data_IF_156826157554
#
_entry.id   IF_156826157554
#
_cell.length_a   1.000
_cell.length_b   1.000
_cell.length_c   1.000
_cell.angle_alpha   90.00
_cell.angle_beta   90.00
_cell.angle_gamma   90.00
#
_symmetry.space_group_name_H-M   'P 1'
#
loop_
_entity.id
_entity.type
_entity.pdbx_description
1 polymer ?
#
# COMPACT_ATOMS: atom_id res chain seq x y z
N UNK A 1 42.05 7.26 -24.29
CA UNK A 1 41.54 6.57 -23.31
C UNK A 1 41.70 6.38 -21.67
N UNK A 2 41.11 6.97 -20.99
CA UNK A 2 41.03 6.68 -19.46
C UNK A 2 41.00 5.95 -19.13
N UNK A 3 41.27 5.00 -18.06
CA UNK A 3 40.71 4.23 -17.51
C UNK A 3 39.11 4.72 -17.01
N UNK A 4 39.12 5.20 -16.50
CA UNK A 4 38.10 6.22 -15.89
C UNK A 4 36.70 6.09 -17.24
N UNK A 5 37.37 6.62 -18.24
CA UNK A 5 36.64 6.61 -19.89
C UNK A 5 35.64 5.17 -20.33
N UNK A 6 36.94 4.34 -19.68
CA UNK A 6 36.78 2.54 -19.72
C UNK A 6 35.96 2.36 -19.30
N UNK A 7 35.76 2.38 -17.86
CA UNK A 7 35.12 2.23 -16.77
C UNK A 7 33.40 2.77 -17.20
N UNK A 8 33.26 4.04 -17.52
CA UNK A 8 32.18 4.77 -18.03
C UNK A 8 31.43 3.92 -18.82
N UNK A 9 31.97 3.86 -19.78
CA UNK A 9 31.60 2.87 -21.08
C UNK A 9 30.70 1.57 -20.99
N UNK A 10 31.51 0.83 -20.58
CA UNK A 10 31.15 -0.63 -19.35
C UNK A 10 29.46 0.19 -18.23
N UNK A 11 29.47 0.84 -17.84
CA UNK A 11 28.45 1.01 -16.61
C UNK A 11 27.54 1.71 -17.94
N UNK A 12 27.40 2.49 -19.07
CA UNK A 12 26.26 2.34 -20.39
C UNK A 12 25.76 0.93 -20.92
N UNK A 13 27.24 -0.02 -20.56
CA UNK A 13 26.53 -1.09 -22.32
C UNK A 13 25.84 -1.98 -20.90
N UNK A 14 26.21 -2.11 -19.70
CA UNK A 14 25.29 -2.80 -18.53
C UNK A 14 24.39 -2.12 -18.33
N UNK A 15 24.06 -0.60 -18.51
CA UNK A 15 22.73 -0.21 -18.11
C UNK A 15 21.49 -0.63 -18.92
N UNK A 16 22.25 -0.11 -20.69
CA UNK A 16 21.75 -0.60 -21.97
C UNK A 16 20.70 -2.02 -22.00
N UNK A 17 22.18 -2.91 -21.41
CA UNK A 17 21.49 -4.35 -21.14
C UNK A 17 20.53 -4.86 -20.52
N UNK A 18 20.79 -4.12 -19.43
CA UNK A 18 19.31 -4.46 -18.76
C UNK A 18 18.12 -3.84 -18.77
N UNK A 19 18.42 -3.07 -19.45
CA UNK A 19 16.80 -2.07 -19.98
C UNK A 19 16.35 -2.90 -21.16
N UNK A 20 17.10 -3.42 -21.75
CA UNK A 20 16.85 -4.37 -23.10
C UNK A 20 16.55 -5.75 -22.93
N UNK A 21 16.61 -6.26 -22.01
CA UNK A 21 16.16 -7.86 -21.23
C UNK A 21 14.93 -7.50 -20.45
N UNK A 22 14.88 -6.41 -20.01
CA UNK A 22 13.36 -6.03 -19.04
C UNK A 22 12.23 -5.47 -19.88
N UNK A 23 12.93 -5.38 -21.47
CA UNK A 23 11.70 -5.32 -22.44
C UNK A 23 11.43 -3.67 -22.83
N UNK A 24 11.82 -3.15 -22.29
CA UNK A 24 11.44 -1.72 -22.47
C UNK A 24 11.85 -1.33 -23.85
N UNK A 25 11.38 -0.32 -24.05
CA UNK A 25 10.96 0.00 -25.34
C UNK A 25 12.50 1.25 -25.46
N UNK A 26 13.35 1.61 -27.03
CA UNK A 26 13.96 1.55 -27.51
C UNK A 26 14.39 3.73 -27.02
N UNK A 27 12.99 3.81 -26.98
CA UNK A 27 12.96 5.28 -26.74
C UNK A 27 13.17 5.85 -25.03
N UNK A 28 12.32 4.83 -24.62
CA UNK A 28 12.51 4.87 -22.96
C UNK A 28 14.29 4.20 -22.20
N UNK A 29 14.62 3.41 -23.11
CA UNK A 29 15.92 3.28 -22.72
C UNK A 29 17.45 4.08 -23.37
N UNK A 30 16.62 5.05 -24.70
CA UNK A 30 17.71 6.03 -24.75
C UNK A 30 17.40 7.31 -23.66
N UNK A 31 16.47 7.34 -23.02
CA UNK A 31 15.92 8.70 -21.94
C UNK A 31 16.66 7.80 -20.40
N UNK A 32 16.36 6.85 -20.40
CA UNK A 32 17.02 6.08 -19.46
C UNK A 32 19.06 6.35 -19.15
N UNK A 33 19.61 6.14 -20.41
CA UNK A 33 20.88 6.01 -20.48
C UNK A 33 21.75 7.48 -20.38
N UNK A 34 20.70 8.06 -21.57
CA UNK A 34 21.11 9.35 -21.81
C UNK A 34 20.74 10.70 -21.20
N UNK A 35 19.91 10.41 -20.23
CA UNK A 35 19.77 11.55 -19.34
C UNK A 35 20.75 12.33 -18.53
N UNK A 36 20.42 14.01 -19.47
CA UNK A 36 21.73 14.82 -18.76
C UNK A 36 22.11 14.53 -17.09
N UNK A 37 20.93 13.99 -15.87
CA UNK A 37 21.22 14.23 -14.84
C UNK A 37 22.66 12.90 -14.25
N UNK A 38 22.48 11.55 -15.37
CA UNK A 38 23.08 10.78 -14.86
C UNK A 38 24.45 11.01 -15.63
N UNK A 39 24.41 11.35 -16.67
CA UNK A 39 25.65 11.64 -17.41
C UNK A 39 26.81 12.71 -16.00
N UNK A 40 26.04 13.66 -16.21
CA UNK A 40 26.70 14.82 -15.00
C UNK A 40 26.82 13.92 -13.63
N UNK A 41 26.30 13.03 -13.16
CA UNK A 41 26.70 12.48 -12.11
C UNK A 41 27.72 11.22 -12.66
N UNK A 42 27.94 10.29 -13.19
CA UNK A 42 28.35 9.66 -13.77
C UNK A 42 30.04 10.12 -13.81
N UNK A 43 30.07 11.89 -14.27
CA UNK A 43 31.43 12.11 -14.61
C UNK A 43 32.14 12.48 -13.29
N UNK A 44 31.33 12.83 -12.36
CA UNK A 44 32.24 12.41 -10.39
C UNK A 44 32.11 11.91 -10.04
N UNK A 45 32.16 10.22 -10.40
CA UNK A 45 32.36 9.15 -9.82
C UNK A 45 34.02 9.31 -9.75
N UNK A 46 34.30 8.46 -8.55
CA UNK A 46 36.08 8.25 -8.70
C UNK A 46 35.70 6.76 -9.32
N UNK A 47 37.16 6.52 -10.23
CA UNK A 47 37.39 4.95 -10.39
C UNK A 47 36.36 3.76 -9.61
N UNK A 48 36.79 3.70 -8.11
CA UNK A 48 36.83 2.91 -7.27
C UNK A 48 35.11 3.02 -7.30
N UNK A 49 34.39 3.95 -7.12
CA UNK A 49 32.62 4.07 -7.40
C UNK A 49 31.77 3.14 -8.42
N UNK A 50 32.86 3.83 -9.84
CA UNK A 50 32.64 2.96 -11.11
C UNK A 50 32.66 1.19 -11.01
N UNK A 51 33.90 1.07 -10.22
CA UNK A 51 33.72 -0.69 -10.14
C UNK A 51 32.68 -1.10 -9.17
N UNK A 52 32.12 -0.27 -7.94
CA UNK A 52 31.32 -0.97 -7.28
C UNK A 52 30.06 -0.86 -8.19
N UNK A 53 30.29 0.31 -9.06
CA UNK A 53 28.40 0.06 -9.73
C UNK A 53 28.60 -1.16 -11.70
N UNK A 54 29.80 -1.29 -11.37
CA UNK A 54 29.61 -2.22 -11.99
C UNK A 54 29.19 -3.37 -11.62
N UNK A 55 29.56 -4.04 -10.62
CA UNK A 55 29.18 -5.18 -9.88
C UNK A 55 27.94 -5.49 -9.52
N UNK A 56 27.53 -3.94 -9.17
CA UNK A 56 25.91 -4.12 -8.61
C UNK A 56 25.25 -4.32 -10.29
N UNK A 57 25.96 -3.67 -11.07
CA UNK A 57 25.05 -3.94 -12.41
C UNK A 57 24.93 -5.00 -13.17
N UNK A 58 26.36 -5.95 -13.09
CA UNK A 58 26.49 -7.35 -13.37
C UNK A 58 25.19 -7.96 -12.62
N UNK A 59 25.31 -8.05 -11.56
CA UNK A 59 24.32 -8.61 -10.09
C UNK A 59 22.86 -8.31 -10.73
N UNK A 60 22.41 -7.07 -10.99
CA UNK A 60 21.46 -6.79 -11.29
C UNK A 60 20.72 -7.29 -12.89
N UNK A 61 22.02 -7.34 -13.45
CA UNK A 61 21.89 -8.10 -14.97
C UNK A 61 21.46 -9.09 -14.87
N UNK A 62 22.04 -10.06 -14.15
CA UNK A 62 22.03 -11.51 -14.11
C UNK A 62 20.41 -11.95 -13.08
N UNK A 63 20.11 -10.75 -12.52
CA UNK A 63 18.70 -10.93 -12.06
C UNK A 63 17.65 -10.60 -12.92
N UNK A 64 17.79 -9.98 -13.78
CA UNK A 64 16.69 -9.56 -14.89
C UNK A 64 16.95 -10.13 -15.75
N UNK A 65 18.24 -11.20 -16.50
CA UNK A 65 17.78 -12.75 -17.26
C UNK A 65 17.10 -13.75 -16.56
N UNK A 66 17.49 -13.87 -15.52
CA UNK A 66 16.89 -15.34 -14.63
C UNK A 66 15.50 -15.13 -15.06
N UNK A 67 14.52 -13.12 -14.48
CA UNK A 67 12.93 -13.24 -14.36
C UNK A 67 12.82 -13.30 -15.50
N UNK A 68 13.29 -12.95 -16.78
CA UNK A 68 13.06 -12.86 -18.02
C UNK A 68 12.88 -14.55 -18.54
N UNK A 69 13.87 -15.49 -18.23
CA UNK A 69 13.63 -16.74 -18.32
C UNK A 69 12.80 -17.32 -17.78
N UNK A 70 12.42 -17.06 -16.75
CA UNK A 70 10.72 -17.58 -15.67
C UNK A 70 9.49 -16.84 -16.53
N UNK A 71 9.62 -15.88 -16.82
CA UNK A 71 8.78 -14.98 -17.57
C UNK A 71 8.12 -15.98 -19.37
N UNK A 72 9.20 -16.25 -19.49
CA UNK A 72 9.26 -16.89 -21.05
C UNK A 72 8.59 -18.66 -20.46
N UNK A 73 8.91 -18.92 -19.46
CA UNK A 73 8.85 -20.05 -19.64
C UNK A 73 7.86 -20.09 -18.89
N UNK A 74 7.23 -19.78 -18.82
CA UNK A 74 5.41 -18.99 -17.73
C UNK A 74 4.63 -19.13 -19.03
N UNK A 75 5.21 -18.00 -20.24
CA UNK A 75 4.46 -18.03 -20.86
C UNK A 75 4.17 -19.16 -21.56
N UNK A 76 5.00 -20.03 -21.89
CA UNK A 76 5.26 -21.23 -22.43
C UNK A 76 3.93 -22.29 -22.03
N UNK A 77 4.29 -22.15 -20.98
CA UNK A 77 3.13 -23.07 -20.30
C UNK A 77 2.12 -22.79 -19.67
N UNK A 78 1.80 -21.56 -19.99
CA UNK A 78 0.44 -21.02 -20.34
C UNK A 78 -0.39 -21.45 -21.60
N UNK A 79 0.26 -21.65 -22.68
CA UNK A 79 -0.13 -21.85 -24.19
C UNK A 79 -0.34 -23.89 -24.28
N UNK A 80 0.04 -24.16 -23.27
CA UNK A 80 -0.45 -25.88 -23.21
C UNK A 80 -1.68 -26.15 -22.22
N UNK A 81 -2.56 -26.82 -22.53
CA UNK A 81 -4.27 -26.73 -22.10
C UNK A 81 -4.51 -26.60 -20.78
N UNK A 82 -3.27 -27.51 -19.77
CA UNK A 82 -3.29 -27.67 -18.66
C UNK A 82 -2.52 -26.28 -17.97
N UNK A 83 -1.69 -26.07 -18.93
CA UNK A 83 -1.53 -23.92 -17.87
C UNK A 83 -2.62 -23.51 -18.33
N UNK A 84 -3.07 -23.30 -19.49
CA UNK A 84 -4.21 -22.44 -19.60
C UNK A 84 -5.61 -22.48 -18.45
N UNK A 85 -5.68 -23.66 -18.12
CA UNK A 85 -6.80 -24.18 -16.94
C UNK A 85 -5.86 -23.76 -15.84
N UNK A 86 -4.78 -23.90 -15.33
CA UNK A 86 -4.10 -23.42 -14.18
C UNK A 86 -4.08 -22.22 -13.95
N UNK A 87 -3.91 -21.38 -15.14
CA UNK A 87 -4.00 -19.87 -14.90
C UNK A 87 -5.42 -19.21 -14.52
N UNK A 88 -6.28 -19.74 -15.40
CA UNK A 88 -7.47 -19.65 -15.37
C UNK A 88 -8.36 -19.40 -13.63
N UNK A 89 -7.86 -20.72 -13.42
CA UNK A 89 -7.99 -21.47 -11.68
C UNK A 89 -7.51 -19.83 -11.33
N UNK A 90 -6.26 -19.90 -10.91
CA UNK A 90 -5.67 -19.17 -10.44
C UNK A 90 -6.01 -17.84 -10.41
N UNK A 91 -6.54 -16.83 -11.12
CA UNK A 91 -7.35 -15.78 -11.79
C UNK A 91 -8.65 -15.77 -10.99
N UNK A 92 -9.31 -16.82 -11.29
CA UNK A 92 -10.53 -17.02 -10.46
C UNK A 92 -10.40 -17.01 -8.95
N UNK A 93 -9.45 -17.75 -8.35
CA UNK A 93 -9.42 -17.59 -6.99
C UNK A 93 -8.55 -16.06 -6.98
N UNK A 94 -7.51 -15.34 -7.30
CA UNK A 94 -7.47 -13.80 -6.90
C UNK A 94 -8.76 -12.86 -7.06
N UNK A 95 -9.29 -13.03 -8.01
CA UNK A 95 -11.02 -12.56 -7.69
C UNK A 95 -11.45 -12.23 -6.67
N UNK A 96 -11.74 -13.60 -5.96
CA UNK A 96 -12.43 -14.39 -5.21
C UNK A 96 -11.69 -13.78 -3.69
N UNK A 97 -10.27 -13.38 -3.48
CA UNK A 97 -10.03 -12.90 -2.73
C UNK A 97 -9.93 -11.63 -2.39
N UNK A 98 -9.81 -10.31 -3.65
CA UNK A 98 -10.68 -9.25 -4.06
C UNK A 98 -11.69 -8.96 -3.66
N UNK A 99 -12.71 -9.84 -4.05
CA UNK A 99 -14.08 -9.78 -3.60
C UNK A 99 -14.40 -9.82 -1.99
N UNK A 100 -13.38 -10.76 -1.41
CA UNK A 100 -13.16 -11.41 -0.10
C UNK A 100 -12.56 -9.74 0.97
N UNK A 101 -12.05 -9.56 0.52
CA UNK A 101 -11.21 -8.11 0.70
C UNK A 101 -12.37 -6.87 1.43
N UNK A 102 -13.11 -6.68 -0.05
CA UNK A 102 -14.32 -5.79 0.03
C UNK A 102 -15.16 -6.21 0.81
N UNK A 103 -16.14 -7.47 0.93
CA UNK A 103 -16.68 -7.85 1.53
C UNK A 103 -16.70 -7.55 3.32
N UNK A 104 -15.01 -8.36 3.62
CA UNK A 104 -14.56 -7.44 4.94
C UNK A 104 -14.26 -6.38 5.40
N UNK A 105 -14.44 -5.82 4.37
CA UNK A 105 -13.87 -4.20 5.09
C UNK A 105 -15.58 -3.83 5.04
N UNK A 106 -17.13 -3.73 4.03
CA UNK A 106 -18.37 -3.39 4.03
C UNK A 106 -18.66 -3.59 5.44
N UNK A 107 -18.45 -5.01 5.88
CA UNK A 107 -18.58 -5.24 6.99
C UNK A 107 -17.93 -5.32 8.92
N UNK A 108 -16.82 -5.08 8.52
CA UNK A 108 -16.25 -3.95 9.78
C UNK A 108 -16.83 -2.95 9.68
N UNK A 109 -16.83 -2.17 8.45
CA UNK A 109 -17.82 -0.75 8.95
C UNK A 109 -19.09 -0.99 9.02
N UNK A 110 -19.63 -1.35 8.70
CA UNK A 110 -20.94 -1.96 9.05
C UNK A 110 -21.16 -1.77 10.83
N UNK A 111 -20.17 -2.84 11.22
CA UNK A 111 -20.18 -3.23 12.88
C UNK A 111 -19.71 -2.02 13.73
N UNK A 112 -18.36 -1.22 12.96
CA UNK A 112 -18.33 0.01 13.82
C UNK A 112 -19.34 1.37 13.85
N UNK A 113 -19.70 0.81 12.82
CA UNK A 113 -21.26 1.98 12.51
C UNK A 113 -22.38 1.74 13.31
N UNK A 114 -22.32 0.78 13.43
CA UNK A 114 -23.96 0.32 14.60
C UNK A 114 -23.10 0.66 15.86
N UNK A 115 -21.71 0.56 16.44
CA UNK A 115 -21.47 0.46 17.83
C UNK A 115 -21.60 2.01 17.89
N UNK A 116 -20.55 2.25 16.64
CA UNK A 116 -20.33 3.70 17.05
C UNK A 116 -21.78 4.63 17.62
N UNK A 117 -22.90 4.25 16.71
CA UNK A 117 -24.24 4.85 16.83
C UNK A 117 -24.76 4.95 18.19
N UNK A 118 -24.81 3.44 18.97
CA UNK A 118 -25.36 3.01 20.06
C UNK A 118 -24.14 3.64 21.28
N UNK A 119 -23.36 3.74 21.14
CA UNK A 119 -22.49 4.54 21.84
C UNK A 119 -22.77 6.07 22.20
N UNK A 120 -22.15 6.71 20.67
CA UNK A 120 -21.78 7.93 21.16
C UNK A 120 -23.12 8.78 20.27
N UNK A 121 -23.97 8.24 19.37
CA UNK A 121 -25.31 8.79 18.91
C UNK A 121 -25.30 8.27 17.52
N UNK A 122 -26.16 8.28 16.83
CA UNK A 122 -26.78 7.88 15.78
C UNK A 122 -26.13 9.30 14.83
N UNK A 123 -25.24 10.19 15.07
CA UNK A 123 -25.07 10.94 14.12
C UNK A 123 -23.53 10.54 14.00
N UNK A 124 -22.95 9.91 14.87
CA UNK A 124 -21.40 9.07 14.98
C UNK A 124 -21.88 8.13 13.27
N UNK A 125 -20.41 8.14 12.67
CA UNK A 125 -20.36 7.01 11.66
C UNK A 125 -18.51 6.97 11.37
N UNK A 126 -18.13 5.47 10.23
CA UNK A 126 -16.80 5.91 10.02
C UNK A 126 -16.35 5.96 8.17
N UNK A 127 -16.03 6.72 8.06
CA UNK A 127 -15.77 6.99 6.31
C UNK A 127 -14.55 6.11 5.95
N UNK A 128 -13.50 5.80 6.83
CA UNK A 128 -12.41 5.28 6.24
C UNK A 128 -11.92 4.02 7.05
N UNK A 129 -11.37 2.97 6.21
CA UNK A 129 -10.71 1.91 6.98
C UNK A 129 -10.18 1.15 6.42
N UNK A 130 -8.70 1.69 6.63
CA UNK A 130 -7.61 0.67 6.31
C UNK A 130 -6.99 -0.34 7.36
N UNK A 131 -6.17 -1.21 7.30
CA UNK A 131 -5.25 -1.95 7.63
C UNK A 131 -4.54 -1.51 8.91
N UNK A 132 -4.24 -0.21 9.24
CA UNK A 132 -3.47 0.91 9.97
C UNK A 132 -4.24 1.97 10.41
N UNK A 133 -5.44 2.54 9.97
CA UNK A 133 -6.18 3.63 10.05
C UNK A 133 -7.52 3.32 10.11
N UNK A 134 -8.56 4.34 11.03
CA UNK A 134 -9.90 4.10 10.67
C UNK A 134 -9.95 5.64 11.25
N UNK A 135 -10.68 6.09 10.21
CA UNK A 135 -11.47 7.67 10.48
C UNK A 135 -12.92 7.82 11.16
N UNK A 136 -13.39 7.59 12.24
CA UNK A 136 -14.94 8.23 12.62
C UNK A 136 -15.14 9.94 13.03
N UNK A 137 -16.19 9.78 12.82
CA UNK A 137 -16.60 11.50 13.15
C UNK A 137 -18.08 11.22 13.25
N UNK A 138 -18.39 12.50 13.36
CA UNK A 138 -20.24 13.04 13.49
C UNK A 138 -20.43 13.16 11.68
N UNK A 139 -21.29 12.97 11.15
CA UNK A 139 -21.67 12.76 9.42
C UNK A 139 -22.23 14.27 9.20
N UNK A 140 -21.87 14.29 8.02
CA UNK A 140 -22.36 16.05 7.87
C UNK A 140 -23.85 15.67 7.29
N UNK A 141 -24.80 16.57 7.75
CA UNK A 141 -26.24 16.32 6.85
C UNK A 141 -26.23 16.66 5.81
N UNK A 142 -25.61 17.45 5.22
CA UNK A 142 -25.26 17.95 3.52
C UNK A 142 -24.47 17.31 2.91
N UNK A 143 -24.11 16.13 3.23
CA UNK A 143 -23.22 15.05 2.51
C UNK A 143 -23.29 13.80 2.86
N UNK A 144 -24.04 13.15 1.51
CA UNK A 144 -24.51 11.36 1.76
C UNK A 144 -22.91 11.14 2.19
N UNK A 145 -22.47 10.51 3.51
CA UNK A 145 -21.00 9.91 3.83
C UNK A 145 -19.96 10.47 3.94
N UNK A 146 -19.93 11.99 4.60
CA UNK A 146 -18.94 12.72 4.76
C UNK A 146 -19.16 12.88 6.16
N UNK A 147 -17.87 13.29 6.68
CA UNK A 147 -17.45 13.69 8.32
C UNK A 147 -17.67 15.31 8.10
N UNK A 148 -18.24 15.80 9.10
CA UNK A 148 -17.79 17.20 9.45
C UNK A 148 -16.43 17.37 9.63
N UNK A 149 -15.98 18.01 8.53
CA UNK A 149 -14.41 18.79 9.15
C UNK A 149 -14.20 19.46 10.03
N UNK A 150 -12.91 18.53 11.06
CA UNK A 150 -12.88 19.09 12.44
C UNK A 150 -13.46 18.62 13.51
N UNK A 151 -14.46 17.52 13.06
CA UNK A 151 -15.00 16.78 13.83
C UNK A 151 -14.59 15.21 13.70
N UNK A 152 -13.72 14.81 13.79
CA UNK A 152 -13.29 13.66 13.59
C UNK A 152 -12.30 13.48 14.81
N UNK A 153 -12.30 12.19 14.84
CA UNK A 153 -11.02 11.35 15.28
C UNK A 153 -10.24 10.33 14.40
N UNK A 154 -8.98 10.53 14.24
CA UNK A 154 -7.93 9.69 13.44
C UNK A 154 -7.40 8.68 14.57
N UNK A 155 -8.04 6.77 14.21
CA UNK A 155 -7.21 6.48 15.00
C UNK A 155 -5.98 5.08 14.27
N UNK A 156 -5.03 5.21 14.82
CA UNK A 156 -4.12 4.52 13.96
C UNK A 156 -3.71 3.19 14.59
N UNK A 157 -3.28 2.61 14.32
CA UNK A 157 -3.18 0.97 14.85
C UNK A 157 -1.96 -0.27 14.05
N UNK A 158 -1.41 -0.82 14.63
CA UNK A 158 -0.34 -1.28 14.40
C UNK A 158 0.37 -2.27 15.68
N UNK A 159 -0.09 -3.48 14.47
CA UNK A 159 -0.19 -5.04 16.12
C UNK A 159 1.37 -5.24 15.88
N UNK A 160 2.45 -4.60 15.22
CA UNK A 160 3.70 -5.11 15.74
C UNK A 160 4.55 -3.55 15.16
N UNK A 161 4.70 -2.84 15.96
CA UNK A 161 5.03 -1.96 15.34
C UNK A 161 7.29 -2.08 15.57
N UNK A 162 7.98 -1.27 15.40
CA UNK A 162 9.39 -1.43 15.26
C UNK A 162 10.41 -2.15 16.82
N UNK A 163 9.21 -1.64 17.80
CA UNK A 163 9.45 -1.89 19.28
C UNK A 163 8.94 -3.40 19.60
N UNK A 164 7.89 -3.84 18.80
CA UNK A 164 7.57 -5.43 18.84
C UNK A 164 6.44 -4.75 19.64
N UNK A 165 5.82 -3.91 19.92
CA UNK A 165 4.75 -3.57 20.86
C UNK A 165 3.29 -2.96 19.88
N UNK A 166 2.21 -3.41 20.32
CA UNK A 166 1.41 -2.59 19.46
C UNK A 166 0.86 -1.25 19.81
N UNK A 167 0.63 -0.65 19.04
CA UNK A 167 0.00 0.86 18.64
C UNK A 167 -1.23 1.08 18.26
N UNK A 168 -2.47 1.67 19.41
CA UNK A 168 -3.33 1.77 19.24
C UNK A 168 -3.43 3.73 19.62
N UNK A 169 -3.82 4.50 18.48
CA UNK A 169 -3.48 5.98 19.04
C UNK A 169 -4.98 6.20 18.84
N UNK A 170 -5.78 7.46 19.17
CA UNK A 170 -6.90 8.02 18.64
C UNK A 170 -6.17 9.82 18.68
N UNK A 171 -6.58 10.03 17.57
CA UNK A 171 -6.05 11.33 17.59
C UNK A 171 -7.61 12.72 16.97
N UNK A 172 -7.44 13.12 17.40
CA UNK A 172 -8.55 14.14 17.60
C UNK A 172 -8.25 15.29 16.51
N UNK A 173 -8.88 15.35 15.39
CA UNK A 173 -8.08 16.05 14.37
C UNK A 173 -8.50 17.66 14.57
N UNK A 174 -7.10 18.12 14.80
CA UNK A 174 -6.48 19.62 15.50
C UNK A 174 -7.78 20.66 14.42
N UNK A 175 -8.63 20.93 14.89
CA UNK A 175 -8.74 22.54 14.46
C UNK A 175 -7.68 22.81 13.82
N UNK A 176 -7.43 22.77 12.85
CA UNK A 176 -6.20 23.56 12.06
C UNK A 176 -6.78 25.03 11.68
N UNK A 177 -6.21 26.21 11.56
CA UNK A 177 -7.00 27.35 11.83
C UNK A 177 -7.63 27.81 9.87
N UNK A 178 -8.25 26.60 10.27
CA UNK A 178 -9.93 27.27 9.01
C UNK A 178 -10.60 27.78 9.70
N UNK A 179 -10.73 28.70 8.77
CA UNK A 179 -12.27 29.61 9.08
C UNK A 179 -13.07 28.78 9.60
N UNK A 180 -13.90 28.70 10.82
CA UNK A 180 -15.04 27.89 11.06
C UNK A 180 -15.97 28.37 10.04
N UNK A 181 -16.63 27.96 9.51
CA UNK A 181 -18.01 27.96 8.42
C UNK A 181 -19.12 28.36 9.16
N UNK A 182 -19.50 29.81 9.04
CA UNK A 182 -20.70 30.12 10.31
C UNK A 182 -21.69 29.26 10.28
N UNK A 183 -21.79 27.61 9.26
CA UNK A 183 -23.08 27.06 9.44
C UNK A 183 -22.50 25.81 10.44
N UNK A 184 -21.58 25.45 10.78
CA UNK A 184 -21.07 24.52 12.13
C UNK A 184 -21.90 25.19 13.06
N UNK A 185 -22.86 24.65 13.54
CA UNK A 185 -23.68 25.36 14.46
C UNK A 185 -22.78 24.78 15.82
N UNK A 186 -23.28 25.54 16.84
CA UNK A 186 -22.46 25.40 18.34
C UNK A 186 -22.96 23.75 18.92
N UNK A 187 -23.66 23.49 18.25
CA UNK A 187 -24.53 21.87 18.37
C UNK A 187 -24.22 20.75 18.36
N UNK A 188 -23.08 20.87 17.20
CA UNK A 188 -22.96 20.20 16.26
C UNK A 188 -21.50 19.39 17.13
N UNK A 189 -20.51 20.74 17.71
CA UNK A 189 -19.42 20.78 18.31
C UNK A 189 -19.59 20.14 19.64
N UNK A 190 -20.91 20.44 19.88
CA UNK A 190 -21.23 20.16 21.76
C UNK A 190 -21.17 18.82 21.93
N UNK A 191 -21.65 18.41 20.56
CA UNK A 191 -22.09 16.29 20.22
C UNK A 191 -20.93 15.98 20.10
N UNK A 192 -20.16 16.37 19.11
CA UNK A 192 -18.73 15.97 18.77
C UNK A 192 -18.30 15.78 20.33
N UNK A 193 -17.64 16.85 21.26
CA UNK A 193 -16.64 16.43 22.24
C UNK A 193 -17.57 15.69 23.05
N UNK A 194 -19.22 15.85 23.08
CA UNK A 194 -19.38 14.61 24.06
C UNK A 194 -19.40 12.73 23.94
N UNK A 195 -19.30 12.98 22.60
CA UNK A 195 -19.07 11.50 21.91
C UNK A 195 -17.52 11.12 22.45
N UNK A 196 -16.50 12.47 22.31
CA UNK A 196 -14.96 12.13 22.62
C UNK A 196 -15.22 11.52 23.95
N UNK A 197 -15.70 12.83 24.95
CA UNK A 197 -15.95 12.45 26.41
C UNK A 197 -16.57 10.91 26.49
N UNK A 198 -17.30 10.31 25.50
CA UNK A 198 -18.32 9.06 26.39
C UNK A 198 -16.75 8.01 25.57
N UNK A 199 -16.23 7.61 24.59
CA UNK A 199 -15.76 7.27 23.95
C UNK A 199 -13.82 7.04 24.99
N UNK A 200 -14.01 8.22 25.54
CA UNK A 200 -12.53 8.18 26.33
C UNK A 200 -13.19 7.56 27.76
N UNK A 201 -14.41 7.74 28.13
CA UNK A 201 -14.53 7.40 29.39
C UNK A 201 -15.08 5.43 29.60
N UNK A 202 -15.78 5.36 27.90
CA UNK A 202 -16.10 3.25 27.90
C UNK A 202 -15.33 2.22 27.56
N UNK A 203 -14.33 2.54 28.06
CA UNK A 203 -13.19 1.40 28.36
C UNK A 203 -13.67 0.05 27.25
N UNK A 204 -15.23 -0.45 27.86
CA UNK A 204 -15.22 -1.64 27.42
C UNK A 204 -15.10 -1.42 25.83
N UNK A 205 -16.11 -0.18 25.38
CA UNK A 205 -16.21 -0.06 23.70
C UNK A 205 -14.74 0.13 23.34
N UNK A 206 -13.57 0.82 23.55
CA UNK A 206 -12.30 1.26 23.52
C UNK A 206 -11.95 -0.35 23.39
N UNK A 207 -11.71 -1.19 24.09
CA UNK A 207 -11.47 -2.76 23.86
C UNK A 207 -12.25 -3.20 23.10
N UNK A 208 -13.08 -2.62 22.40
CA UNK A 208 -13.83 -3.76 21.10
C UNK A 208 -13.46 -3.24 20.10
N UNK A 209 -13.37 -1.53 20.08
CA UNK A 209 -13.06 -0.87 18.93
C UNK A 209 -11.43 -0.95 18.66
N UNK A 210 -10.79 -1.61 19.58
CA UNK A 210 -9.44 -2.24 19.18
C UNK A 210 -9.27 -3.57 19.13
N UNK A 211 -10.26 -4.08 19.40
CA UNK A 211 -10.25 -5.76 18.64
C UNK A 211 -11.08 -6.10 17.61
N UNK A 212 -11.59 -5.16 16.92
CA UNK A 212 -12.55 -5.00 15.34
C UNK A 212 -11.31 -4.63 14.57
N UNK A 213 -10.45 -3.34 15.26
CA UNK A 213 -9.13 -3.10 14.66
C UNK A 213 -8.04 -3.91 14.40
N UNK A 214 -7.63 -4.46 14.96
CA UNK A 214 -6.72 -5.81 15.19
C UNK A 214 -7.11 -6.75 14.11
N UNK A 215 -8.27 -7.30 14.59
CA UNK A 215 -8.63 -8.41 14.03
C UNK A 215 -8.79 -8.37 12.20
N UNK A 216 -9.53 -6.68 12.15
CA UNK A 216 -9.40 -6.69 10.37
C UNK A 216 -8.26 -6.58 10.30
N UNK A 217 -7.02 -5.82 10.71
CA UNK A 217 -5.56 -5.93 10.05
C UNK A 217 -5.04 -7.00 9.76
N UNK A 218 -4.98 -7.96 10.91
CA UNK A 218 -5.05 -9.55 10.60
C UNK A 218 -5.40 -9.88 9.75
N UNK A 219 -6.90 -9.93 9.72
CA UNK A 219 -7.49 -10.76 8.10
C UNK A 219 -7.36 -10.16 6.94
N UNK A 220 -6.29 -8.71 6.67
CA UNK A 220 -6.19 -8.15 5.66
C UNK A 220 -5.14 -8.90 4.98
N UNK A 221 -3.83 -9.04 6.19
CA UNK A 221 -2.74 -9.70 6.32
C UNK A 221 -3.09 -11.10 6.06
N UNK A 222 -3.78 -11.78 6.29
CA UNK A 222 -3.85 -13.18 5.83
C UNK A 222 -4.38 -13.13 4.08
N UNK A 223 -5.19 -12.46 3.61
CA UNK A 223 -5.75 -12.05 2.43
C UNK A 223 -5.12 -11.34 1.18
N UNK A 224 -4.01 -10.70 1.58
CA UNK A 224 -3.02 -10.00 1.27
C UNK A 224 -1.67 -11.47 0.93
N UNK A 225 -1.47 -11.98 2.06
CA UNK A 225 -0.44 -13.13 1.70
C UNK A 225 -1.42 -14.24 1.14
N UNK A 226 -2.07 -14.34 1.31
CA UNK A 226 -2.96 -15.57 0.05
C UNK A 226 -2.81 -14.72 -1.18
N UNK A 227 -3.47 -13.22 -1.87
CA UNK A 227 -3.02 -12.59 -2.67
C UNK A 227 -2.23 -12.68 -3.42
N UNK A 228 -0.95 -12.36 -2.79
CA UNK A 228 0.99 -12.54 -2.95
C UNK A 228 1.32 -14.02 -3.50
N UNK A 229 0.56 -14.81 -2.85
CA UNK A 229 0.99 -16.33 -2.77
C UNK A 229 0.30 -17.17 -4.34
N UNK A 230 -1.22 -16.26 -4.80
CA UNK A 230 -1.59 -17.23 -5.78
C UNK A 230 -0.97 -15.84 -6.93
N UNK A 231 -0.39 -14.59 -7.12
CA UNK A 231 0.49 -13.94 -7.71
C UNK A 231 1.48 -15.05 -7.96
N UNK A 232 2.80 -14.98 -7.15
CA UNK A 232 3.54 -15.59 -7.56
C UNK A 232 3.49 -17.24 -8.26
N UNK A 233 2.22 -17.63 -8.19
CA UNK A 233 1.83 -18.45 -8.55
C UNK A 233 2.10 -18.51 -10.63
N UNK A 234 1.22 -17.05 -10.93
CA UNK A 234 0.98 -16.68 -12.07
C UNK A 234 2.41 -16.08 -13.10
N UNK A 235 3.20 -15.51 -11.70
CA UNK A 235 4.36 -15.17 -12.43
C UNK A 235 5.80 -16.42 -12.80
N UNK A 236 5.33 -17.48 -11.76
CA UNK A 236 6.43 -18.56 -11.73
C UNK A 236 5.76 -19.65 -11.80
N UNK A 237 4.79 -20.69 -12.71
CA UNK A 237 3.71 -21.75 -12.44
C UNK A 237 4.71 -22.91 -12.52
N UNK A 238 5.91 -22.55 -12.93
CA UNK A 238 6.73 -23.88 -12.71
C UNK A 238 7.75 -24.39 -11.60
N UNK A 239 8.39 -23.17 -10.64
CA UNK A 239 8.65 -23.00 -9.69
C UNK A 239 10.24 -23.33 -9.65
N UNK A 240 10.51 -22.42 -10.89
CA UNK A 240 12.21 -22.35 -11.19
C UNK A 240 12.68 -21.52 -10.70
#
# INVERSE_FOLDING_TARGET
MTRKETLLKEVYALRNLIAEVKGKEQEDLEALVHTWKFKEEAKRWKEYELKIRIEQMEELLQIAKRDAAIKNAAEGYYLTPEGASAKAETEAAMKRTEALFEETKEQVISDIKAELQKHLGSEWSITRLTDSYMEIGVLNPEKENDLIFGQTAEIYYERRNYKGCERFEINFGSCGSHELLPQQTAGSFASFFIGIGKLHADTSFLAWLKDIAFGYADRCKELRDEYNSLNERLENPLNI
#
